data_IF_256471762773
#
_entry.id   IF_256471762773
#
_cell.length_a   1.000
_cell.length_b   1.000
_cell.length_c   1.000
_cell.angle_alpha   90.00
_cell.angle_beta   90.00
_cell.angle_gamma   90.00
#
_symmetry.space_group_name_H-M   'P 1'
#
loop_
_entity.id
_entity.type
_entity.pdbx_description
1 polymer ?
#
# COMPACT_ATOMS: atom_id res chain seq x y z
N UNK A 1 -5.19 -23.44 0.45
CA UNK A 1 -5.01 -22.07 0.63
C UNK A 1 -6.46 -21.05 1.34
N UNK A 2 -6.29 -20.52 1.99
CA UNK A 2 -8.20 -20.77 2.86
C UNK A 2 -7.70 -18.80 2.44
N UNK A 3 -8.83 -18.55 2.95
CA UNK A 3 -9.49 -16.90 3.05
C UNK A 3 -10.21 -16.41 4.18
N UNK A 4 -9.82 -15.33 4.66
CA UNK A 4 -10.65 -15.10 6.32
C UNK A 4 -12.09 -14.37 5.67
N UNK A 5 -13.14 -14.56 6.03
CA UNK A 5 -13.95 -13.79 5.70
C UNK A 5 -14.38 -12.65 6.32
N UNK A 6 -15.22 -11.81 6.37
CA UNK A 6 -15.41 -10.92 7.05
C UNK A 6 -15.41 -10.83 8.84
N UNK A 7 -16.00 -11.41 9.44
CA UNK A 7 -16.04 -11.29 10.77
C UNK A 7 -14.66 -12.16 11.26
N UNK A 8 -14.18 -13.14 10.31
CA UNK A 8 -12.65 -13.66 11.13
C UNK A 8 -11.51 -12.54 10.72
N UNK A 9 -12.14 -11.74 9.57
CA UNK A 9 -11.01 -10.42 9.55
C UNK A 9 -11.04 -9.68 10.82
N UNK A 10 -12.68 -9.04 11.02
CA UNK A 10 -12.44 -8.80 12.27
C UNK A 10 -12.02 -9.65 13.66
N UNK A 11 -12.21 -10.24 14.19
CA UNK A 11 -11.83 -10.50 15.04
C UNK A 11 -10.01 -11.63 14.90
N UNK A 12 -9.60 -11.66 13.83
CA UNK A 12 -8.19 -11.88 13.79
C UNK A 12 -7.26 -10.20 14.20
N UNK A 13 -7.92 -8.59 13.55
CA UNK A 13 -7.51 -7.64 14.12
C UNK A 13 -8.24 -7.43 15.48
N UNK A 14 -8.97 -7.84 16.01
CA UNK A 14 -9.32 -7.46 17.41
C UNK A 14 -8.59 -8.24 18.69
N UNK A 15 -8.14 -9.29 18.05
CA UNK A 15 -7.01 -10.44 18.83
C UNK A 15 -5.71 -9.75 18.59
N UNK A 16 -5.50 -8.76 17.69
CA UNK A 16 -4.15 -7.78 17.32
C UNK A 16 -3.27 -8.72 16.37
N UNK A 17 -3.64 -9.85 15.88
CA UNK A 17 -2.75 -11.03 14.78
C UNK A 17 -2.46 -9.89 13.40
N UNK A 18 -3.95 -9.16 13.28
CA UNK A 18 -3.50 -8.23 11.99
C UNK A 18 -3.88 -6.94 12.40
N UNK A 19 -2.65 -6.14 12.09
CA UNK A 19 -2.95 -4.71 12.42
C UNK A 19 -2.91 -3.74 11.39
N UNK A 20 -3.97 -2.86 10.62
CA UNK A 20 -4.51 -2.01 9.94
C UNK A 20 -4.51 -0.54 10.60
N UNK A 21 -3.55 0.36 10.60
CA UNK A 21 -3.47 1.77 11.11
C UNK A 21 -3.43 3.19 9.91
N UNK A 22 -4.41 3.60 9.44
CA UNK A 22 -5.98 3.43 10.96
C UNK A 22 -6.68 2.74 10.19
N UNK A 23 -7.60 2.03 10.86
CA UNK A 23 -8.75 1.11 10.99
C UNK A 23 -9.81 1.09 10.88
N UNK A 24 -10.63 1.22 9.56
CA UNK A 24 -12.22 1.87 9.24
C UNK A 24 -12.92 0.15 9.30
N UNK A 25 -13.81 -0.50 10.42
CA UNK A 25 -14.21 -1.40 9.99
C UNK A 25 -15.33 -1.41 9.20
N UNK A 26 -16.07 -0.22 8.21
CA UNK A 26 -16.93 -0.10 7.48
C UNK A 26 -16.10 -0.62 5.81
N UNK A 27 -14.43 -0.21 6.32
CA UNK A 27 -13.50 -0.92 5.09
C UNK A 27 -13.79 -2.60 4.66
N UNK A 28 -14.05 -3.03 5.85
CA UNK A 28 -14.07 -4.93 5.60
C UNK A 28 -15.18 -5.41 4.96
N UNK A 29 -14.98 -5.57 3.82
CA UNK A 29 -15.98 -6.82 2.94
C UNK A 29 -16.15 -7.92 3.25
N UNK A 30 -16.66 -8.75 2.12
CA UNK A 30 -16.89 -10.56 2.28
C UNK A 30 -15.53 -11.11 2.74
N UNK A 31 -14.53 -10.73 2.47
CA UNK A 31 -13.31 -11.74 2.43
C UNK A 31 -11.98 -10.58 1.91
N UNK A 32 -12.44 -9.27 2.07
CA UNK A 32 -11.39 -8.72 1.54
C UNK A 32 -11.08 -7.43 2.74
N UNK A 33 -10.34 -6.54 2.50
CA UNK A 33 -10.35 -5.04 3.43
C UNK A 33 -10.32 -4.27 2.34
N UNK A 34 -10.79 -2.86 2.24
CA UNK A 34 -10.23 -1.83 1.41
C UNK A 34 -9.72 -1.17 2.10
N UNK A 35 -8.92 -0.49 0.76
CA UNK A 35 -7.52 0.59 0.97
C UNK A 35 -7.86 1.86 0.61
N UNK A 36 -7.27 2.97 1.32
CA UNK A 36 -7.13 4.20 0.65
C UNK A 36 -5.58 4.48 -0.25
N UNK A 37 -5.64 4.62 -1.18
CA UNK A 37 -4.35 5.25 -1.98
C UNK A 37 -3.92 6.79 -0.63
N UNK A 38 -2.56 6.71 -0.33
CA UNK A 38 -1.64 7.86 0.05
C UNK A 38 -1.51 8.44 -1.14
N UNK A 39 -1.06 10.02 -0.43
CA UNK A 39 -0.81 11.37 -1.08
C UNK A 39 0.86 11.29 -1.92
N UNK A 40 1.63 10.21 -1.96
CA UNK A 40 3.07 10.19 -1.92
C UNK A 40 3.30 8.87 -2.72
N UNK A 41 3.68 9.73 -4.02
CA UNK A 41 4.25 9.35 -5.18
C UNK A 41 5.59 8.97 -5.29
N UNK A 42 6.33 8.49 -6.15
CA UNK A 42 7.51 7.80 -6.81
C UNK A 42 7.35 8.36 -8.48
N UNK A 43 8.40 9.29 -8.76
CA UNK A 43 8.34 9.46 -10.36
C UNK A 43 9.88 9.25 -10.23
N UNK A 44 10.22 8.46 -11.85
CA UNK A 44 11.48 7.53 -12.21
C UNK A 44 12.20 9.20 -12.53
N UNK A 45 13.17 9.43 -12.17
CA UNK A 45 14.16 10.58 -12.93
C UNK A 45 14.65 9.92 -14.07
N UNK A 46 14.52 10.90 -14.95
CA UNK A 46 15.64 11.02 -15.97
C UNK A 46 16.68 10.08 -16.08
N UNK A 47 17.01 9.37 -15.98
CA UNK A 47 18.63 8.01 -15.78
C UNK A 47 18.44 7.50 -17.44
N UNK A 48 19.70 7.78 -18.03
CA UNK A 48 19.84 7.17 -19.31
C UNK A 48 20.54 6.23 -19.01
N UNK A 49 20.41 5.11 -17.69
CA UNK A 49 21.42 4.04 -17.25
C UNK A 49 20.62 3.03 -17.45
N UNK A 50 20.91 1.76 -17.24
CA UNK A 50 20.53 0.67 -17.67
C UNK A 50 20.23 0.18 -15.92
N UNK A 51 19.57 0.12 -15.50
CA UNK A 51 18.92 -0.29 -14.20
C UNK A 51 18.65 -1.80 -13.90
N UNK A 52 19.94 -2.87 -13.47
CA UNK A 52 19.18 -4.12 -13.03
C UNK A 52 18.22 -4.15 -11.82
N UNK A 53 16.94 -4.40 -12.56
CA UNK A 53 16.45 -5.17 -10.85
C UNK A 53 16.59 -6.57 -10.19
N UNK A 54 16.69 -6.28 -8.57
CA UNK A 54 17.51 -6.94 -8.10
C UNK A 54 16.97 -6.94 -6.90
N UNK A 55 16.61 -7.49 -5.45
CA UNK A 55 15.88 -7.53 -4.38
C UNK A 55 16.89 -6.75 -3.50
N UNK A 56 17.99 -6.14 -3.81
CA UNK A 56 18.72 -5.19 -3.33
C UNK A 56 19.08 -3.91 -3.72
N UNK A 57 18.14 -3.58 -5.30
CA UNK A 57 17.70 -2.60 -5.89
C UNK A 57 17.20 -1.81 -5.21
N UNK A 58 17.81 -0.51 -4.85
CA UNK A 58 17.03 0.87 -4.20
C UNK A 58 16.69 1.41 -5.27
N UNK A 59 15.08 1.31 -4.99
CA UNK A 59 14.56 2.14 -5.77
C UNK A 59 14.10 3.76 -5.53
N UNK A 60 14.88 4.09 -4.69
CA UNK A 60 15.31 5.38 -4.12
C UNK A 60 16.24 6.35 -5.12
N UNK A 61 16.99 5.57 -4.57
CA UNK A 61 18.43 5.97 -5.88
C UNK A 61 17.80 7.02 -7.33
N UNK A 62 17.08 5.91 -7.86
CA UNK A 62 16.47 6.13 -9.22
C UNK A 62 15.05 7.23 -9.54
N UNK A 63 14.40 7.18 -8.09
CA UNK A 63 13.26 7.92 -8.22
C UNK A 63 13.46 9.42 -7.72
N UNK A 64 12.28 10.12 -7.45
CA UNK A 64 11.64 11.43 -6.72
C UNK A 64 10.74 10.91 -6.25
N UNK A 65 10.75 11.30 -4.40
CA UNK A 65 9.46 11.26 -3.68
C UNK A 65 8.48 12.41 -4.09
N UNK A 66 7.27 12.86 -4.84
CA UNK A 66 6.15 13.51 -4.73
C UNK A 66 5.51 13.54 -3.99
N UNK A 67 4.92 14.67 -3.14
CA UNK A 67 4.15 14.63 -2.25
C UNK A 67 2.38 15.42 -3.40
N UNK A 68 1.72 14.67 -3.27
CA UNK A 68 0.52 15.35 -3.68
C UNK A 68 -0.12 16.33 -2.69
N UNK A 69 -0.36 17.46 -2.73
CA UNK A 69 -1.57 18.17 -1.54
C UNK A 69 -2.86 18.14 -1.76
N UNK A 70 -3.62 18.21 -2.95
CA UNK A 70 -4.65 18.82 -3.67
C UNK A 70 -5.45 17.23 -3.84
N UNK A 71 -4.82 17.40 -5.33
CA UNK A 71 -5.53 15.96 -5.57
C UNK A 71 -4.89 15.26 -7.12
N UNK A 72 -5.31 14.22 -6.80
CA UNK A 72 -4.59 13.21 -8.74
C UNK A 72 -6.29 13.65 -9.41
N UNK A 73 -6.11 13.56 -10.52
CA UNK A 73 -6.72 13.79 -11.96
C UNK A 73 -6.17 12.57 -12.39
N UNK A 74 -6.43 11.32 -12.34
CA UNK A 74 -6.08 10.54 -13.46
C UNK A 74 -6.72 10.72 -15.01
#
# INVERSE_FOLDING_TARGET
MSVLTHDEILDEIARGHIVIDPFDPAAVGPASVDLHLGHEFRLFRRVHEIIKVTPETDYESVTEKMLVRDYLVL
#
